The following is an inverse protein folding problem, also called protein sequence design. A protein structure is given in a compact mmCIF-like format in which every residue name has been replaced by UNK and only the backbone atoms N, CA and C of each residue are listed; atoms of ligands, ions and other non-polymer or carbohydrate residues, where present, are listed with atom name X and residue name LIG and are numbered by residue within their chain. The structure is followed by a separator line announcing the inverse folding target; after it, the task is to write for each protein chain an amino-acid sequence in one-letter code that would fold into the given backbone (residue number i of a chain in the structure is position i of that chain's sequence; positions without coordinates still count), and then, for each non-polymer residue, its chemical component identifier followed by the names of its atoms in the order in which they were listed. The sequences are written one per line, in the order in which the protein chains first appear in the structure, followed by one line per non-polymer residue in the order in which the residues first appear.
data_IF_953600488748
#
_entry.id   IF_953600488748
#
_cell.length_a   1.000
_cell.length_b   1.000
_cell.length_c   1.000
_cell.angle_alpha   90.00
_cell.angle_beta   90.00
_cell.angle_gamma   90.00
#
_symmetry.space_group_name_H-M   'P 1'
#
loop_
_entity.id
_entity.type
_entity.pdbx_description
1 polymer ?
#
# COMPACT_ATOMS: atom_id res chain seq x y z
N UNK A 1 -4.67 -4.48 -2.45
CA UNK A 1 -5.65 -5.64 -2.81
C UNK A 1 -6.68 -5.86 -2.86
N UNK A 2 -7.76 -5.89 -2.49
CA UNK A 2 -8.90 -5.84 -2.97
C UNK A 2 -9.53 -4.79 -4.16
N UNK A 3 -9.09 -3.89 -4.00
CA UNK A 3 -9.69 -3.00 -5.65
C UNK A 3 -8.94 -3.74 -6.78
N UNK A 4 -7.80 -4.33 -6.29
CA UNK A 4 -6.73 -4.96 -7.83
C UNK A 4 -7.31 -6.60 -8.12
N UNK A 5 -7.75 -7.29 -6.84
CA UNK A 5 -8.40 -8.48 -7.18
C UNK A 5 -9.50 -8.43 -7.82
N UNK A 6 -10.33 -6.96 -7.44
CA UNK A 6 -12.56 -6.90 -8.17
C UNK A 6 -11.84 -6.65 -9.60
N UNK A 7 -10.95 -5.05 -10.01
CA UNK A 7 -10.82 -5.23 -11.12
C UNK A 7 -10.42 -6.21 -11.93
N UNK A 8 -9.35 -7.22 -11.28
CA UNK A 8 -8.80 -8.69 -12.53
C UNK A 8 -9.83 -9.32 -12.39
N UNK A 9 -10.60 -9.82 -11.45
CA UNK A 9 -11.99 -10.80 -11.72
C UNK A 9 -13.28 -9.79 -12.46
N UNK A 10 -13.60 -8.67 -11.86
CA UNK A 10 -14.51 -8.05 -12.78
C UNK A 10 -13.68 -8.01 -14.30
N UNK A 11 -12.77 -7.61 -14.75
CA UNK A 11 -12.24 -8.03 -16.26
C UNK A 11 -12.22 -9.34 -16.67
N UNK A 12 -11.78 -10.63 -16.31
CA UNK A 12 -11.88 -11.52 -16.26
C UNK A 12 -13.50 -12.22 -16.93
N UNK A 13 -14.34 -11.64 -16.07
CA UNK A 13 -15.92 -11.58 -16.24
C UNK A 13 -16.47 -10.88 -17.84
N UNK A 14 -16.31 -10.21 -17.60
CA UNK A 14 -16.40 -9.07 -18.83
C UNK A 14 -15.69 -9.32 -20.08
N UNK A 15 -15.09 -9.80 -19.86
CA UNK A 15 -14.53 -10.57 -21.03
C UNK A 15 -14.46 -11.70 -21.59
N UNK A 16 -15.04 -12.88 -20.45
CA UNK A 16 -16.14 -13.56 -20.58
C UNK A 16 -17.16 -14.12 -21.72
N UNK A 17 -17.64 -12.76 -20.89
CA UNK A 17 -19.27 -12.71 -21.13
C UNK A 17 -19.40 -12.05 -22.36
N UNK A 18 -18.42 -10.88 -22.50
CA UNK A 18 -18.09 -10.37 -23.62
C UNK A 18 -18.31 -11.68 -25.25
N UNK A 19 -17.22 -12.23 -24.94
CA UNK A 19 -16.99 -13.34 -26.34
C UNK A 19 -18.05 -13.87 -25.94
N UNK A 20 -18.57 -14.54 -25.24
CA UNK A 20 -19.75 -15.94 -25.20
C UNK A 20 -21.12 -14.63 -25.90
N UNK A 21 -21.65 -13.54 -25.69
CA UNK A 21 -22.29 -12.88 -26.51
C UNK A 21 -21.70 -12.48 -27.67
N UNK A 22 -20.58 -12.22 -28.39
CA UNK A 22 -20.03 -12.07 -29.44
C UNK A 22 -20.17 -13.44 -30.50
N UNK A 23 -19.76 -14.90 -29.25
CA UNK A 23 -19.98 -15.99 -30.39
C UNK A 23 -21.74 -16.31 -30.41
N UNK A 24 -22.61 -16.55 -29.59
CA UNK A 24 -23.94 -17.04 -29.23
C UNK A 24 -24.64 -15.79 -29.79
N UNK A 25 -24.80 -14.34 -29.41
CA UNK A 25 -25.76 -13.27 -29.94
C UNK A 25 -25.32 -12.88 -31.35
N UNK A 26 -24.00 -12.54 -31.82
CA UNK A 26 -23.57 -12.27 -33.22
C UNK A 26 -22.96 -12.71 -33.97
N UNK A 27 -23.20 -13.96 -33.83
CA UNK A 27 -22.95 -15.56 -34.08
C UNK A 27 -21.47 -15.10 -35.06
N UNK A 28 -20.80 -14.08 -33.89
CA UNK A 28 -19.54 -14.76 -34.73
C UNK A 28 -18.52 -15.93 -34.43
N UNK A 29 -17.30 -16.26 -35.23
CA UNK A 29 -16.34 -17.16 -35.40
C UNK A 29 -15.84 -17.03 -34.02
N UNK A 30 -15.54 -18.24 -33.21
CA UNK A 30 -15.07 -18.59 -32.20
C UNK A 30 -13.30 -17.26 -31.84
N UNK A 31 -12.72 -17.52 -33.60
CA UNK A 31 -11.75 -16.69 -33.37
C UNK A 31 -11.77 -15.33 -33.55
N UNK A 32 -12.91 -14.94 -34.43
CA UNK A 32 -13.35 -13.50 -34.07
C UNK A 32 -13.94 -12.82 -33.00
N UNK A 33 -14.44 -13.98 -32.62
CA UNK A 33 -15.32 -13.60 -30.64
C UNK A 33 -13.87 -13.01 -29.95
N UNK A 34 -12.88 -13.71 -29.56
CA UNK A 34 -11.75 -14.03 -28.74
C UNK A 34 -10.72 -12.61 -29.18
N UNK A 35 -10.61 -12.57 -30.48
CA UNK A 35 -9.51 -11.33 -30.77
C UNK A 35 -10.13 -10.22 -30.88
N UNK A 36 -11.78 -9.87 -31.14
CA UNK A 36 -12.16 -8.87 -30.79
C UNK A 36 -12.30 -8.53 -29.21
N UNK A 37 -13.21 -9.84 -28.24
CA UNK A 37 -13.01 -8.94 -27.01
C UNK A 37 -11.65 -8.81 -26.00
N UNK A 38 -10.32 -9.69 -26.56
CA UNK A 38 -9.18 -9.00 -25.92
C UNK A 38 -8.59 -7.62 -26.49
N UNK A 39 -8.85 -7.65 -27.99
CA UNK A 39 -8.62 -5.81 -28.48
C UNK A 39 -9.48 -5.21 -27.54
N UNK A 40 -10.81 -5.19 -27.59
CA UNK A 40 -11.78 -4.42 -26.59
C UNK A 40 -11.42 -4.28 -25.35
N UNK A 41 -10.75 -5.47 -24.64
CA UNK A 41 -10.54 -5.39 -23.04
C UNK A 41 -9.29 -4.28 -22.64
N UNK A 42 -7.96 -4.20 -24.15
CA UNK A 42 -7.12 -3.60 -24.13
C UNK A 42 -7.80 -2.11 -24.36
N UNK A 43 -8.41 -2.13 -24.94
CA UNK A 43 -9.56 -0.35 -25.53
C UNK A 43 -10.06 0.19 -24.38
N UNK A 44 -10.46 -0.47 -22.98
CA UNK A 44 -11.02 0.12 -21.95
C UNK A 44 -9.93 -0.08 -20.68
N UNK A 45 -8.69 -0.87 -20.75
CA UNK A 45 -7.89 -1.17 -19.87
C UNK A 45 -7.07 0.32 -19.59
N UNK A 46 -6.40 0.45 -20.83
CA UNK A 46 -5.71 1.42 -20.78
C UNK A 46 -6.03 2.70 -20.43
N UNK A 47 -7.44 3.39 -20.71
CA UNK A 47 -8.11 4.39 -20.23
C UNK A 47 -7.96 4.23 -19.06
N UNK A 48 -8.64 3.17 -18.48
CA UNK A 48 -8.48 3.07 -17.25
C UNK A 48 -7.15 3.56 -16.56
N UNK A 49 -6.42 2.86 -17.12
CA UNK A 49 -4.98 2.49 -16.40
C UNK A 49 -4.17 3.96 -16.29
N UNK A 50 -4.46 4.92 -17.32
CA UNK A 50 -4.31 5.73 -17.34
C UNK A 50 -4.80 7.16 -16.07
N UNK A 51 -5.85 6.99 -15.86
CA UNK A 51 -6.70 7.49 -14.47
C UNK A 51 -6.52 7.14 -14.10
N UNK A 52 -6.02 5.63 -13.49
CA UNK A 52 -6.23 5.38 -12.47
C UNK A 52 -4.85 4.21 -12.28
N UNK A 53 -3.60 4.93 -12.40
CA UNK A 53 -2.22 4.13 -12.52
C UNK A 53 -1.71 3.79 -11.25
N UNK A 54 -2.05 2.09 -11.09
CA UNK A 54 -1.90 1.23 -9.94
C UNK A 54 -0.44 0.35 -10.38
N UNK A 55 0.15 0.86 -11.27
CA UNK A 55 2.01 0.53 -11.37
C UNK A 55 1.86 -0.77 -12.63
N UNK A 56 2.92 -0.93 -13.14
CA UNK A 56 3.23 -1.40 -13.91
C UNK A 56 3.38 -2.68 -14.12
N UNK A 57 3.51 -3.85 -13.19
CA UNK A 57 3.20 -5.06 -12.93
C UNK A 57 2.06 -5.44 -12.73
N UNK A 58 1.03 -4.31 -11.63
CA UNK A 58 -0.20 -4.60 -11.48
C UNK A 58 -1.36 -4.65 -13.32
N UNK A 59 -0.20 -3.49 -13.82
CA UNK A 59 -1.34 -3.48 -15.34
C UNK A 59 -0.93 -4.62 -15.98
N UNK A 60 0.18 -5.32 -16.25
CA UNK A 60 0.52 -6.20 -16.70
C UNK A 60 -0.39 -7.59 -16.64
N UNK A 61 -0.67 -7.83 -15.28
CA UNK A 61 -1.15 -8.56 -14.72
C UNK A 61 -2.91 -8.73 -15.40
N UNK A 62 -3.34 -7.54 -15.33
CA UNK A 62 -4.86 -6.71 -16.02
C UNK A 62 -4.35 -7.37 -17.35
N UNK A 63 -3.64 -6.91 -18.20
CA UNK A 63 -3.93 -7.56 -19.42
C UNK A 63 -3.47 -9.06 -19.96
N UNK A 64 -2.63 -9.25 -19.10
CA UNK A 64 -2.27 -10.90 -19.20
C UNK A 64 -3.33 -12.01 -18.59
N UNK A 65 -4.41 -11.38 -17.39
CA UNK A 65 -5.88 -12.16 -16.94
C UNK A 65 -6.55 -11.72 -18.15
N UNK A 66 -6.75 -10.75 -18.91
CA UNK A 66 -7.84 -10.72 -19.85
C UNK A 66 -7.65 -11.37 -21.43
N UNK A 67 -6.66 -11.10 -21.56
CA UNK A 67 -5.78 -11.59 -23.00
C UNK A 67 -6.41 -13.36 -22.66
N UNK A 68 -5.32 -13.76 -21.46
CA UNK A 68 -5.45 -15.18 -21.93
C UNK A 68 -6.95 -15.65 -21.72
N UNK A 69 -8.17 -15.38 -21.08
CA UNK A 69 -9.50 -15.48 -20.82
C UNK A 69 -10.00 -15.50 -21.97
N UNK A 70 -9.80 -14.75 -23.16
CA UNK A 70 -10.20 -14.30 -24.73
C UNK A 70 -9.31 -15.68 -25.14
N UNK A 71 -8.16 -15.85 -24.92
CA UNK A 71 -7.75 -16.93 -25.61
C UNK A 71 -7.72 -18.43 -25.23
N UNK A 72 -8.24 -18.66 -23.89
CA UNK A 72 -8.38 -19.60 -23.36
C UNK A 72 -9.57 -20.20 -24.07
N UNK A 73 -11.00 -19.10 -24.10
CA UNK A 73 -12.10 -19.63 -25.17
C UNK A 73 -12.03 -19.91 -26.18
N UNK A 74 -10.88 -19.60 -27.03
CA UNK A 74 -10.77 -20.00 -28.47
C UNK A 74 -10.06 -21.35 -28.41
N UNK A 75 -9.35 -21.77 -27.39
CA UNK A 75 -8.39 -22.93 -27.22
C UNK A 75 -9.37 -24.33 -26.75
N UNK A 76 -10.73 -23.93 -25.94
CA UNK A 76 -11.33 -24.76 -25.49
C UNK A 76 -12.63 -25.02 -26.82
N UNK A 77 -12.88 -24.21 -27.94
CA UNK A 77 -13.60 -24.05 -28.64
C UNK A 77 -13.30 -25.05 -29.79
N UNK A 78 -12.18 -25.56 -29.44
CA UNK A 78 -11.59 -26.50 -30.69
C UNK A 78 -11.94 -27.62 -30.88
N UNK A 79 -13.05 -27.92 -31.80
CA UNK A 79 -12.90 -29.61 -31.95
C UNK A 79 -12.17 -30.28 -31.36
N UNK A 80 -12.10 -31.56 -30.73
CA UNK A 80 -10.47 -32.02 -30.80
C UNK A 80 -10.27 -33.33 -31.83
N UNK A 81 -11.67 -33.74 -32.46
CA UNK A 81 -11.11 -33.93 -34.29
C UNK A 81 -10.88 -33.10 -34.89
N UNK A 82 -10.95 -31.62 -35.18
CA UNK A 82 -9.83 -31.08 -36.20
C UNK A 82 -8.73 -30.69 -35.65
N UNK A 83 -8.06 -31.74 -34.75
CA UNK A 83 -6.68 -31.35 -34.06
C UNK A 83 -6.18 -32.34 -34.64
N UNK A 84 -6.51 -33.43 -35.43
CA UNK A 84 -5.68 -34.55 -36.12
C UNK A 84 -5.79 -33.70 -37.61
N UNK A 85 -4.15 -33.23 -37.92
CA UNK A 85 -3.54 -33.61 -39.56
C UNK A 85 -4.52 -34.74 -40.14
N UNK A 86 -4.21 -34.50 -41.50
CA UNK A 86 -4.78 -35.47 -42.35
C UNK A 86 -3.94 -36.57 -42.04
N UNK A 87 -3.18 -36.39 -41.84
CA UNK A 87 -1.68 -36.82 -41.61
C UNK A 87 -1.80 -37.99 -40.48
N UNK A 88 -2.55 -37.70 -39.60
CA UNK A 88 -2.25 -38.49 -37.89
C UNK A 88 -1.60 -38.02 -37.16
N UNK A 89 -0.63 -36.90 -37.41
CA UNK A 89 0.48 -36.38 -36.51
C UNK A 89 -0.51 -35.26 -36.09
N UNK A 90 -0.55 -35.19 -34.37
CA UNK A 90 -0.74 -33.81 -34.01
C UNK A 90 0.63 -32.75 -33.78
N UNK A 91 -0.35 -31.61 -34.87
CA UNK A 91 0.34 -30.54 -35.11
C UNK A 91 0.40 -29.45 -34.30
N UNK A 92 -0.46 -29.33 -33.20
CA UNK A 92 -0.83 -28.45 -32.21
C UNK A 92 -0.19 -28.09 -31.03
N UNK A 93 0.73 -28.64 -30.92
CA UNK A 93 1.41 -28.49 -29.04
C UNK A 93 1.40 -27.13 -28.85
N UNK A 94 2.38 -26.27 -30.19
CA UNK A 94 2.59 -25.27 -29.65
C UNK A 94 1.25 -24.13 -28.96
N UNK A 95 0.62 -24.25 -29.59
CA UNK A 95 -0.96 -23.12 -28.93
C UNK A 95 -0.90 -23.22 -27.82
N UNK A 96 -0.94 -24.71 -27.26
CA UNK A 96 -1.14 -25.28 -25.87
C UNK A 96 0.04 -24.68 -25.16
N UNK A 97 1.25 -25.26 -25.58
CA UNK A 97 2.35 -24.88 -24.57
C UNK A 97 2.43 -23.53 -24.59
N UNK A 98 2.40 -22.23 -25.26
CA UNK A 98 2.20 -20.96 -25.06
C UNK A 98 1.01 -20.57 -24.21
N UNK A 99 -0.32 -21.27 -24.10
CA UNK A 99 -1.28 -20.83 -23.13
C UNK A 99 -0.85 -21.38 -21.66
N UNK A 100 -0.01 -22.66 -21.58
CA UNK A 100 0.47 -23.12 -20.35
C UNK A 100 1.64 -22.02 -20.08
N UNK A 101 2.33 -21.59 -20.48
CA UNK A 101 3.42 -21.16 -20.20
C UNK A 101 2.79 -19.67 -19.55
N UNK A 102 2.22 -18.75 -20.50
CA UNK A 102 1.64 -17.68 -19.80
C UNK A 102 0.50 -17.47 -18.20
N UNK A 103 -0.34 -18.76 -18.00
CA UNK A 103 -0.67 -18.87 -17.39
C UNK A 103 0.47 -19.15 -16.05
N UNK A 104 1.08 -20.11 -16.43
CA UNK A 104 2.12 -19.42 -15.28
C UNK A 104 3.18 -18.61 -14.66
N UNK A 105 3.56 -17.75 -15.98
CA UNK A 105 4.13 -16.31 -15.62
C UNK A 105 2.54 -15.53 -14.78
N UNK A 106 1.94 -15.51 -15.50
CA UNK A 106 0.54 -14.80 -14.44
C UNK A 106 0.21 -15.34 -12.75
N UNK A 107 0.46 -16.32 -12.62
CA UNK A 107 0.49 -16.90 -11.32
C UNK A 107 1.91 -16.65 -10.36
N UNK A 108 3.03 -16.51 -11.01
CA UNK A 108 3.76 -15.97 -10.54
C UNK A 108 4.15 -14.66 -10.21
N UNK A 109 3.78 -13.46 -11.64
CA UNK A 109 3.87 -12.37 -11.32
C UNK A 109 2.62 -11.51 -10.22
N UNK A 110 1.32 -12.77 -10.18
CA UNK A 110 0.36 -12.25 -9.29
C UNK A 110 0.86 -12.67 -7.80
N UNK A 111 1.92 -13.08 -7.58
CA UNK A 111 2.29 -13.79 -6.19
C UNK A 111 3.43 -12.97 -6.30
N UNK A 112 4.32 -12.16 -7.03
CA UNK A 112 5.41 -11.27 -7.06
C UNK A 112 4.45 -9.94 -6.46
N UNK A 113 3.02 -9.47 -7.20
CA UNK A 113 2.41 -8.14 -6.73
C UNK A 113 1.80 -8.41 -5.58
N UNK A 114 1.22 -9.58 -5.40
CA UNK A 114 1.17 -10.09 -3.61
C UNK A 114 2.04 -9.35 -2.97
N UNK A 115 3.08 -10.21 -3.15
CA UNK A 115 4.19 -10.09 -1.88
C UNK A 115 4.71 -8.13 -2.05
N UNK A 116 4.62 -7.92 -3.25
CA UNK A 116 4.94 -6.55 -3.15
C UNK A 116 4.23 -5.30 -2.36
N UNK A 117 2.96 -5.73 -2.74
CA UNK A 117 1.80 -4.85 -1.83
C UNK A 117 1.84 -5.26 -0.41
N UNK A 118 1.99 -6.39 -0.18
CA UNK A 118 1.68 -7.08 1.36
C UNK A 118 2.77 -7.37 2.02
N UNK A 119 3.57 -7.34 1.56
CA UNK A 119 4.86 -7.86 2.65
C UNK A 119 4.75 -9.14 3.06
N UNK A 120 5.67 -9.88 3.30
CA UNK A 120 5.82 -11.13 4.06
C UNK A 120 5.85 -10.70 5.54
N UNK A 121 4.63 -11.21 6.38
CA UNK A 121 4.71 -11.56 7.80
C UNK A 121 5.36 -12.80 8.04
N UNK A 122 6.35 -12.70 8.56
CA UNK A 122 7.53 -13.73 9.25
C UNK A 122 7.09 -13.62 11.21
N UNK A 123 6.69 -14.47 11.41
CA UNK A 123 6.96 -15.08 13.16
C UNK A 123 7.77 -16.10 13.31
N UNK A 124 8.99 -15.29 13.99
CA UNK A 124 9.90 -16.25 14.61
C UNK A 124 9.45 -16.09 16.27
N UNK A 125 10.31 -17.10 16.98
CA UNK A 125 10.38 -17.36 17.99
C UNK A 125 11.87 -17.18 18.58
N UNK A 126 11.93 -16.23 19.48
CA UNK A 126 13.20 -15.43 19.96
C UNK A 126 13.58 -16.97 21.23
N UNK A 127 15.21 -16.48 20.76
CA UNK A 127 15.61 -16.94 22.41
C UNK A 127 14.94 -17.21 23.61
N UNK A 128 14.40 -16.00 23.80
CA UNK A 128 13.61 -15.78 24.89
C UNK A 128 12.14 -15.98 24.98
N UNK A 129 11.49 -17.06 24.39
CA UNK A 129 10.59 -17.60 24.02
C UNK A 129 9.38 -16.73 23.41
N UNK A 130 9.93 -15.19 23.14
CA UNK A 130 8.92 -14.15 22.94
C UNK A 130 8.72 -14.61 21.37
N UNK A 131 7.48 -14.77 21.04
CA UNK A 131 7.34 -14.49 18.85
C UNK A 131 7.43 -13.09 18.89
N UNK A 132 7.69 -12.79 17.75
CA UNK A 132 8.38 -11.70 17.20
C UNK A 132 7.68 -11.79 15.74
N UNK A 133 6.84 -10.87 15.15
CA UNK A 133 6.62 -10.56 14.01
C UNK A 133 7.57 -9.51 13.06
N UNK A 134 8.20 -9.91 12.45
CA UNK A 134 8.65 -9.06 11.39
C UNK A 134 7.92 -8.77 10.25
N UNK A 135 7.36 -7.69 9.94
CA UNK A 135 6.97 -7.46 8.11
C UNK A 135 8.18 -6.81 7.34
N UNK A 136 8.37 -7.83 6.57
CA UNK A 136 9.13 -7.46 4.86
C UNK A 136 8.57 -5.93 4.30
N UNK A 137 7.27 -5.78 4.66
CA UNK A 137 6.75 -4.53 3.14
C UNK A 137 7.64 -3.49 3.35
N UNK A 138 7.86 -2.95 1.66
CA UNK A 138 8.66 -2.26 1.98
C UNK A 138 8.32 -0.84 2.48
N UNK A 139 8.84 -0.27 3.29
CA UNK A 139 8.78 1.16 4.19
C UNK A 139 8.88 1.99 3.45
N UNK A 140 7.86 2.86 2.30
CA UNK A 140 8.31 3.92 1.20
C UNK A 140 7.62 4.14 0.37
N UNK A 141 6.62 2.97 0.06
CA UNK A 141 5.51 3.33 -1.31
C UNK A 141 5.00 4.62 -0.86
N UNK A 142 5.04 5.33 -1.01
CA UNK A 142 3.88 6.53 -0.84
C UNK A 142 2.62 6.48 -1.93
N UNK A 143 1.58 6.34 -1.87
CA UNK A 143 0.16 5.48 -2.55
C UNK A 143 0.37 6.62 -3.39
N UNK A 144 0.00 6.82 -4.41
CA UNK A 144 -0.20 7.21 -6.09
C UNK A 144 0.66 8.76 -5.79
N UNK A 145 2.41 8.79 -5.75
CA UNK A 145 2.61 9.53 -5.78
C UNK A 145 3.25 10.16 -7.17
N UNK A 146 2.99 9.21 -8.27
CA UNK A 146 4.23 9.98 -9.20
C UNK A 146 3.30 10.99 -9.94
N UNK A 147 1.87 11.30 -9.98
CA UNK A 147 1.55 12.23 -10.17
C UNK A 147 1.65 13.57 -9.65
N UNK A 148 1.41 13.12 -8.02
CA UNK A 148 1.13 14.00 -6.82
C UNK A 148 2.02 15.05 -6.64
N UNK A 149 2.97 14.74 -6.70
CA UNK A 149 4.47 14.98 -6.56
C UNK A 149 4.66 16.58 -6.31
N UNK A 150 4.49 16.85 -7.28
CA UNK A 150 4.67 18.55 -7.67
C UNK A 150 3.45 19.77 -6.55
N UNK A 151 2.27 19.02 -7.07
CA UNK A 151 1.04 19.93 -5.95
C UNK A 151 1.35 19.65 -4.25
N UNK A 152 2.05 18.32 -3.69
CA UNK A 152 2.14 18.23 -2.76
C UNK A 152 3.58 18.72 -1.99
N UNK A 153 4.15 18.71 -3.12
CA UNK A 153 5.68 19.64 -2.88
C UNK A 153 5.12 20.72 -2.89
N UNK A 154 4.78 21.39 -3.13
CA UNK A 154 4.40 23.12 -3.54
C UNK A 154 3.88 23.22 -1.82
N UNK A 155 2.30 22.91 -1.70
CA UNK A 155 1.87 22.53 -0.77
C UNK A 155 2.71 23.02 0.42
N UNK A 156 3.34 21.69 0.76
CA UNK A 156 4.31 21.32 2.11
C UNK A 156 5.33 22.43 2.03
N UNK A 157 5.94 23.02 0.95
CA UNK A 157 7.63 24.50 1.03
C UNK A 157 5.97 25.71 1.25
N UNK A 158 5.11 25.59 0.88
CA UNK A 158 4.14 26.91 1.95
C UNK A 158 4.18 26.93 2.78
N UNK A 159 3.74 25.54 3.67
CA UNK A 159 3.00 25.61 5.00
C UNK A 159 4.91 25.58 5.73
N UNK A 160 5.43 24.77 5.20
CA UNK A 160 7.02 25.23 5.71
C UNK A 160 7.95 26.62 5.59
N UNK A 161 7.29 27.55 5.02
CA UNK A 161 7.58 28.46 4.87
C UNK A 161 6.81 29.65 5.68
N UNK A 162 5.51 29.05 5.99
CA UNK A 162 4.81 29.64 7.16
C UNK A 162 4.82 29.65 8.58
N UNK A 163 5.72 28.44 9.01
CA UNK A 163 6.06 27.98 9.79
C UNK A 163 7.30 28.37 10.02
N UNK A 164 8.10 28.07 9.30
CA UNK A 164 9.66 28.77 9.57
C UNK A 164 9.34 30.39 9.82
N UNK A 165 8.68 31.46 9.24
CA UNK A 165 7.95 32.43 9.22
C UNK A 165 7.64 32.95 10.78
N UNK A 166 6.92 32.10 11.88
CA UNK A 166 6.21 31.71 13.17
C UNK A 166 7.16 31.50 14.22
N UNK A 167 8.35 30.92 13.62
CA UNK A 167 9.21 30.78 14.81
C UNK A 167 9.75 29.41 15.72
N UNK A 168 8.27 28.72 15.82
CA UNK A 168 7.73 28.33 16.78
C UNK A 168 9.26 27.15 17.21
N UNK A 169 9.48 26.44 18.29
CA UNK A 169 10.42 25.64 18.79
C UNK A 169 9.54 25.00 19.34
N UNK A 170 9.50 23.31 18.83
CA UNK A 170 9.31 22.28 20.18
C UNK A 170 10.03 21.49 20.24
N UNK A 171 10.10 20.73 21.39
CA UNK A 171 11.23 20.04 22.19
C UNK A 171 10.40 19.06 22.55
N UNK A 172 11.01 17.52 22.33
CA UNK A 172 9.85 16.58 23.05
C UNK A 172 11.17 15.57 23.60
N UNK A 173 10.54 14.74 24.50
CA UNK A 173 10.99 13.62 25.62
C UNK A 173 10.34 12.70 25.84
N UNK A 174 11.09 11.39 26.27
CA UNK A 174 10.17 10.42 27.17
C UNK A 174 10.69 10.36 28.43
N UNK A 175 9.59 10.04 29.47
CA UNK A 175 10.08 9.62 31.20
C UNK A 175 11.44 8.63 31.02
N UNK A 176 11.27 7.52 30.28
CA UNK A 176 12.18 6.89 29.81
C UNK A 176 12.93 6.60 28.65
N UNK A 177 14.09 7.18 28.00
CA UNK A 177 14.36 7.11 27.02
C UNK A 177 15.66 6.38 26.78
N UNK A 178 15.54 4.98 25.68
CA UNK A 178 14.42 4.80 25.10
C UNK A 178 13.12 4.24 25.29
N UNK A 179 11.73 4.36 25.23
CA UNK A 179 10.67 4.04 25.75
C UNK A 179 10.58 2.32 25.33
N UNK A 180 9.58 1.68 26.37
CA UNK A 180 9.99 0.40 25.98
C UNK A 180 8.46 -0.24 25.77
N UNK A 181 8.46 -1.48 25.02
CA UNK A 181 7.15 -1.94 24.52
C UNK A 181 6.15 -2.82 25.68
N UNK A 182 4.96 -2.74 25.32
CA UNK A 182 3.93 -3.00 26.20
C UNK A 182 3.91 -2.47 27.73
N UNK A 183 4.45 -1.20 27.86
CA UNK A 183 4.68 -0.32 28.96
C UNK A 183 4.07 1.34 28.58
N UNK A 184 3.32 1.71 29.47
CA UNK A 184 2.68 3.18 29.45
C UNK A 184 4.29 4.07 29.33
N UNK A 185 4.32 4.93 28.52
CA UNK A 185 5.37 5.19 28.15
C UNK A 185 4.91 7.01 28.50
N UNK A 186 5.15 8.13 29.49
CA UNK A 186 5.01 9.23 29.48
C UNK A 186 5.98 9.92 28.11
N UNK A 187 5.47 10.97 26.85
CA UNK A 187 6.27 11.93 26.43
C UNK A 187 5.37 13.06 26.89
N UNK A 188 6.85 13.55 26.72
CA UNK A 188 6.16 15.54 26.95
C UNK A 188 6.95 15.88 25.73
N UNK A 189 5.83 17.02 25.51
CA UNK A 189 5.98 18.13 24.44
C UNK A 189 6.61 19.29 24.96
N UNK A 190 7.43 19.55 24.98
CA UNK A 190 7.77 21.59 25.26
C UNK A 190 7.97 22.29 23.92
N UNK A 191 6.63 23.11 24.26
CA UNK A 191 5.80 24.35 22.88
C UNK A 191 6.69 25.64 23.16
N UNK A 192 7.51 26.07 22.65
CA UNK A 192 8.02 27.34 22.83
C UNK A 192 7.79 28.45 21.69
N UNK A 193 7.32 29.78 22.15
CA UNK A 193 7.77 30.31 20.26
C UNK A 193 9.09 31.29 20.00
N UNK A 194 8.84 32.07 19.34
CA UNK A 194 10.33 32.03 18.38
C UNK A 194 11.22 33.20 19.85
N UNK A 195 10.50 33.65 20.42
CA UNK A 195 11.21 34.51 21.96
C UNK A 195 11.62 33.46 22.87
N UNK A 196 11.05 32.19 23.14
CA UNK A 196 10.92 31.37 23.82
C UNK A 196 9.95 31.37 25.08
N UNK A 197 8.91 32.33 24.69
CA UNK A 197 8.20 31.88 25.55
C UNK A 197 7.13 30.82 25.76
N UNK A 198 6.87 30.24 26.71
CA UNK A 198 5.76 29.21 26.82
C UNK A 198 4.36 29.08 25.99
N UNK A 199 4.21 28.19 24.90
CA UNK A 199 2.77 28.18 24.77
C UNK A 199 1.62 27.36 25.16
N UNK A 200 0.61 28.38 25.68
CA UNK A 200 -0.30 27.90 26.43
C UNK A 200 -1.69 27.67 26.09
N UNK A 201 -2.88 26.78 26.06
CA UNK A 201 -4.01 26.73 25.25
C UNK A 201 -3.79 26.38 23.95
N UNK A 202 -2.98 25.35 23.55
CA UNK A 202 -2.54 24.87 22.32
C UNK A 202 -2.96 23.37 22.34
N UNK A 203 -4.02 22.81 21.14
CA UNK A 203 -4.08 21.31 21.14
C UNK A 203 -3.13 20.98 20.53
N UNK A 204 -2.41 20.25 21.03
CA UNK A 204 -1.51 19.56 20.31
C UNK A 204 -1.67 17.36 20.34
N UNK A 205 -1.33 17.75 19.09
CA UNK A 205 -1.57 15.84 18.83
C UNK A 205 -0.27 15.25 18.25
N UNK A 206 -0.22 14.14 18.32
CA UNK A 206 0.87 13.37 17.35
C UNK A 206 -0.09 12.49 16.35
N UNK A 207 0.43 12.26 14.86
CA UNK A 207 0.35 11.00 14.49
C UNK A 207 1.11 10.28 14.69
N UNK A 208 0.98 9.24 14.96
CA UNK A 208 2.19 8.21 15.48
C UNK A 208 2.17 7.51 14.28
N UNK A 209 2.93 6.93 13.26
CA UNK A 209 3.07 6.08 12.20
C UNK A 209 4.09 5.25 12.22
N UNK A 210 4.01 3.85 11.71
CA UNK A 210 4.43 2.65 11.46
C UNK A 210 4.61 2.16 9.60
N UNK A 211 5.95 2.50 9.39
CA UNK A 211 5.74 2.70 7.95
C UNK A 211 5.75 1.05 7.13
N UNK A 212 6.04 -0.47 8.35
CA UNK A 212 5.31 -1.31 7.43
C UNK A 212 4.29 -1.93 7.80
N UNK A 213 3.71 -0.98 8.95
CA UNK A 213 2.47 -1.54 9.48
C UNK A 213 1.75 -0.43 9.74
N UNK A 214 0.44 0.32 8.81
CA UNK A 214 0.06 1.45 8.99
C UNK A 214 -1.49 0.84 9.73
N UNK A 215 -1.81 -0.51 9.72
CA UNK A 215 -2.68 -0.31 10.40
C UNK A 215 -2.55 -0.09 12.44
N UNK A 216 -1.10 0.41 12.36
CA UNK A 216 -0.91 0.63 14.08
C UNK A 216 -0.68 2.02 13.50
N UNK A 217 -1.04 2.92 12.94
CA UNK A 217 -1.03 4.22 12.81
C UNK A 217 -2.40 5.01 13.62
N UNK A 218 -2.07 5.93 14.39
CA UNK A 218 -3.20 6.52 15.25
C UNK A 218 -2.96 8.28 15.23
N UNK A 219 -4.12 8.66 15.78
CA UNK A 219 -3.70 9.96 16.61
C UNK A 219 -3.95 9.63 18.07
N UNK A 220 -2.65 10.17 18.46
CA UNK A 220 -2.21 10.44 20.40
C UNK A 220 -2.71 11.96 20.37
N UNK A 221 -3.81 12.64 21.45
CA UNK A 221 -3.90 13.49 21.92
C UNK A 221 -2.92 13.91 22.95
N UNK A 222 -2.25 15.48 22.99
CA UNK A 222 -1.73 15.57 24.28
C UNK A 222 -2.47 16.49 25.43
N UNK A 223 -2.86 15.99 26.49
CA UNK A 223 -2.63 17.23 27.50
C UNK A 223 -2.10 18.36 28.00
N UNK A 224 -2.35 19.80 28.38
CA UNK A 224 -1.49 20.52 28.92
C UNK A 224 -1.53 20.51 30.51
N UNK A 225 -0.05 20.80 30.72
CA UNK A 225 0.44 20.29 32.06
C UNK A 225 0.60 21.86 32.31
N UNK A 226 1.11 22.46 31.75
CA UNK A 226 1.53 24.02 32.21
C UNK A 226 2.54 23.90 31.71
N UNK A 227 3.36 25.50 31.84
CA UNK A 227 4.24 26.54 31.21
C UNK A 227 4.71 25.75 29.68
N UNK A 228 3.90 25.56 28.92
CA UNK A 228 3.63 25.09 27.15
C UNK A 228 4.64 23.70 27.15
N UNK A 229 4.18 22.87 28.46
CA UNK A 229 4.29 21.59 28.32
C UNK A 229 3.29 20.79 28.75
N UNK A 230 3.19 19.64 27.11
CA UNK A 230 2.10 18.41 26.90
C UNK A 230 2.40 17.32 27.46
N UNK A 231 1.37 16.33 27.62
CA UNK A 231 2.08 15.19 28.47
C UNK A 231 0.97 14.15 27.65
N UNK A 232 1.07 12.66 27.43
CA UNK A 232 0.16 11.71 26.98
C UNK A 232 0.96 10.58 27.08
N UNK A 233 0.27 9.56 27.51
CA UNK A 233 0.59 8.19 27.37
C UNK A 233 0.65 7.34 26.55
N UNK A 234 1.45 6.87 25.99
CA UNK A 234 2.15 6.23 25.08
C UNK A 234 2.25 4.73 24.64
N UNK A 235 1.43 3.99 24.66
CA UNK A 235 1.88 2.40 24.42
C UNK A 235 2.42 1.73 23.14
N UNK A 236 4.00 1.02 22.71
CA UNK A 236 4.13 0.61 21.64
C UNK A 236 3.92 -0.50 21.54
N UNK A 237 3.10 -1.58 20.21
CA UNK A 237 2.93 -2.40 20.69
C UNK A 237 4.09 -3.70 19.66
N UNK A 238 4.67 -2.66 19.44
CA UNK A 238 6.15 -3.59 18.60
C UNK A 238 7.52 -2.62 18.75
N UNK A 239 8.25 -3.54 18.76
CA UNK A 239 9.67 -2.97 18.40
C UNK A 239 10.25 -2.34 17.48
N UNK A 240 10.90 -1.70 17.76
CA UNK A 240 11.92 -1.02 16.36
C UNK A 240 11.65 0.11 16.42
N UNK A 241 11.64 0.72 14.98
CA UNK A 241 11.48 2.18 14.84
C UNK A 241 9.42 2.80 14.51
N UNK A 242 9.67 3.46 15.16
CA UNK A 242 8.38 4.42 14.88
C UNK A 242 8.50 5.78 14.32
N UNK A 243 7.90 6.31 13.90
CA UNK A 243 7.75 7.58 13.17
C UNK A 243 6.32 8.41 13.96
N UNK A 244 6.90 9.87 14.15
CA UNK A 244 5.49 10.43 14.18
C UNK A 244 5.55 12.29 13.67
N UNK A 245 4.75 12.35 12.91
CA UNK A 245 4.33 14.09 12.80
C UNK A 245 3.12 14.60 13.71
N UNK A 246 3.74 15.87 14.23
CA UNK A 246 3.48 16.39 15.16
C UNK A 246 2.34 17.68 14.68
N UNK A 247 1.22 17.44 15.74
CA UNK A 247 -0.04 18.41 15.11
C UNK A 247 0.00 19.20 16.03
N UNK A 248 -0.13 20.58 16.15
CA UNK A 248 0.04 21.63 17.24
C UNK A 248 -1.15 22.78 16.41
N UNK A 249 -1.96 23.39 17.13
CA UNK A 249 -3.00 24.15 16.43
C UNK A 249 -3.45 24.82 17.76
N UNK A 250 -3.39 26.54 17.82
CA UNK A 250 -3.78 27.50 18.51
C UNK A 250 -4.48 28.33 18.00
N UNK A 251 -5.51 28.44 18.37
CA UNK A 251 -6.92 29.09 17.22
C UNK A 251 -6.94 28.68 15.89
N UNK A 252 -6.61 29.43 15.11
CA UNK A 252 -6.22 29.65 13.40
C UNK A 252 -5.22 29.17 13.48
N UNK A 253 -3.78 29.02 14.10
CA UNK A 253 -2.85 29.06 13.81
C UNK A 253 -2.59 27.35 14.11
N UNK A 254 -1.74 27.10 12.84
CA UNK A 254 -1.79 25.51 12.69
C UNK A 254 0.14 25.57 12.46
N UNK A 255 0.49 24.40 13.27
CA UNK A 255 2.04 24.43 13.51
C UNK A 255 1.95 22.61 13.28
N UNK A 256 2.97 22.29 11.61
CA UNK A 256 2.95 21.13 11.69
C UNK A 256 4.47 20.36 11.20
N UNK A 257 5.17 19.67 12.59
CA UNK A 257 6.41 19.12 11.82
C UNK A 257 6.38 17.78 11.17
N UNK A 258 6.49 17.89 10.19
CA UNK A 258 6.64 16.30 9.64
C UNK A 258 8.06 15.72 9.22
N UNK A 259 8.99 16.38 10.36
CA UNK A 259 10.46 16.13 10.58
C UNK A 259 10.41 14.25 10.79
N UNK A 260 11.61 13.42 9.97
CA UNK A 260 11.62 12.44 10.72
C UNK A 260 12.12 12.22 12.16
N UNK A 261 10.99 12.48 12.91
CA UNK A 261 11.22 11.70 14.29
C UNK A 261 11.14 10.87 14.80
N UNK A 262 12.38 10.13 14.79
CA UNK A 262 12.43 8.66 14.92
C UNK A 262 12.31 7.94 16.38
N UNK A 263 11.86 7.53 16.59
CA UNK A 263 11.41 6.74 18.51
C UNK A 263 12.24 5.12 18.25
N UNK A 264 12.56 4.95 18.79
CA UNK A 264 13.57 3.34 18.67
C UNK A 264 12.70 2.63 20.05
N UNK A 265 12.11 2.06 20.07
CA UNK A 265 11.33 1.18 21.15
C UNK A 265 11.83 0.05 21.13
N UNK A 266 12.63 -0.27 23.01
CA UNK A 266 13.17 -1.48 23.54
C UNK A 266 12.39 -2.22 24.14
N UNK A 267 12.66 -3.87 24.30
CA UNK A 267 12.06 -4.61 24.84
C UNK A 267 11.32 -4.35 26.72
N UNK A 268 10.32 -4.63 27.07
CA UNK A 268 10.27 -4.43 28.46
C UNK A 268 10.95 -5.13 29.19
N UNK A 269 10.50 -4.03 30.16
CA UNK A 269 11.78 -4.50 31.69
C UNK A 269 11.31 -5.95 32.09
N UNK A 270 12.78 -6.74 31.95
CA UNK A 270 12.76 -8.05 33.09
C UNK A 270 12.18 -7.80 34.30
N UNK A 271 10.79 -8.37 34.61
CA UNK A 271 10.62 -9.08 35.69
C UNK A 271 11.38 -9.52 36.27
N UNK A 272 12.42 -9.08 36.97
CA UNK A 272 12.73 -10.23 38.19
C UNK A 272 12.24 -10.14 39.01
N UNK A 273 11.71 -11.98 38.81
CA UNK A 273 11.27 -12.40 39.65
C UNK A 273 11.99 -13.53 40.96
#
# INVERSE_FOLDING_TARGET
MNDVLTVMMTGIVSVLVVTLLLHHVLRFTRLQASVISGLLSIAVLVPYLIMNWTGGDVAALYFSCNILTSYAYYLVGKKTNALKGKDGKRTHWVPITVFGFFVVLTILDGAFVFMAESGLRVQYVDQDGGVKSVNTRFPGEVPNAYHKKEAYFNAHKAKMREQAERGWKVRYQFEHNPPRMNEENIMSFLVVDREGVPIEHAEVSINLKRLAEQELNRIVPFTEVGQGIYEAPMTFERLGRWDFEVHIKKGDEVYQDVNDNLIEVIPPAKKTT
#
